data_IF_020071496142
#
_entry.id   IF_020071496142
#
_cell.length_a   1.000
_cell.length_b   1.000
_cell.length_c   1.000
_cell.angle_alpha   90.00
_cell.angle_beta   90.00
_cell.angle_gamma   90.00
#
_symmetry.space_group_name_H-M   'P 1'
#
loop_
_entity.id
_entity.type
_entity.pdbx_description
1 polymer ?
#
# COMPACT_ATOMS: atom_id res chain seq x y z
N UNK A 1 -19.57 -56.25 -8.36
CA UNK A 1 -19.91 -54.48 -7.71
C UNK A 1 -20.44 -54.41 -9.17
N UNK A 2 -22.08 -53.96 -8.76
CA UNK A 2 -22.56 -53.34 -9.75
C UNK A 2 -22.72 -51.58 -8.67
N UNK A 3 -22.21 -50.87 -9.78
CA UNK A 3 -22.06 -49.30 -9.22
C UNK A 3 -23.37 -49.17 -9.70
N UNK A 4 -24.36 -48.59 -8.79
CA UNK A 4 -26.01 -48.41 -9.46
C UNK A 4 -25.63 -46.86 -9.71
N UNK A 5 -26.26 -46.85 -11.14
CA UNK A 5 -26.09 -45.04 -11.44
C UNK A 5 -26.89 -44.08 -10.98
N UNK A 6 -27.20 -44.78 -9.87
CA UNK A 6 -27.90 -43.65 -8.85
C UNK A 6 -26.44 -43.14 -7.74
N UNK A 7 -25.36 -44.16 -7.26
CA UNK A 7 -24.11 -43.43 -6.79
C UNK A 7 -23.45 -42.50 -8.19
N UNK A 8 -23.62 -42.83 -9.08
CA UNK A 8 -22.61 -42.09 -9.93
C UNK A 8 -23.89 -40.43 -9.93
N UNK A 9 -25.10 -40.24 -10.50
CA UNK A 9 -25.71 -38.87 -10.26
C UNK A 9 -25.40 -38.30 -9.38
N UNK A 10 -25.46 -38.98 -7.46
CA UNK A 10 -25.33 -38.93 -6.34
C UNK A 10 -23.79 -38.16 -6.38
N UNK A 11 -22.90 -38.69 -7.20
CA UNK A 11 -21.07 -38.01 -7.28
C UNK A 11 -21.32 -37.09 -7.84
N UNK A 12 -21.98 -37.12 -8.97
CA UNK A 12 -21.95 -35.65 -9.53
C UNK A 12 -22.96 -34.33 -9.28
N UNK A 13 -23.91 -34.73 -8.38
CA UNK A 13 -24.50 -33.63 -7.28
C UNK A 13 -23.54 -32.94 -6.25
N UNK A 14 -22.56 -33.80 -6.07
CA UNK A 14 -21.43 -33.31 -5.35
C UNK A 14 -20.49 -32.05 -5.83
N UNK A 15 -20.53 -32.15 -7.11
CA UNK A 15 -19.86 -30.47 -7.59
C UNK A 15 -20.15 -29.65 -8.03
N UNK A 16 -18.92 -28.31 -6.96
CA UNK A 16 -19.73 -27.03 -7.26
C UNK A 16 -20.79 -26.33 -6.50
N UNK A 17 -21.03 -26.38 -5.22
CA UNK A 17 -21.58 -25.15 -4.73
C UNK A 17 -21.55 -23.66 -5.46
N UNK A 18 -22.66 -22.89 -6.07
CA UNK A 18 -22.14 -21.46 -6.27
C UNK A 18 -21.37 -20.78 -5.63
N UNK A 19 -21.54 -21.14 -3.78
CA UNK A 19 -20.56 -20.46 -2.99
C UNK A 19 -18.93 -20.70 -2.80
N UNK A 20 -18.87 -22.06 -3.53
CA UNK A 20 -17.30 -22.09 -3.68
C UNK A 20 -16.63 -21.52 -4.95
N UNK A 21 -17.68 -22.04 -6.06
CA UNK A 21 -16.88 -21.25 -6.93
C UNK A 21 -16.87 -19.72 -6.49
N UNK A 22 -17.59 -18.55 -6.35
CA UNK A 22 -17.66 -17.53 -5.77
C UNK A 22 -16.33 -17.78 -4.91
N UNK A 23 -15.92 -18.20 -4.05
CA UNK A 23 -15.00 -18.21 -3.06
C UNK A 23 -13.53 -18.33 -3.65
N UNK A 24 -13.71 -19.25 -4.25
CA UNK A 24 -12.24 -19.52 -5.48
C UNK A 24 -12.43 -18.31 -6.56
N UNK A 25 -13.05 -17.98 -7.36
CA UNK A 25 -13.14 -16.51 -7.92
C UNK A 25 -12.57 -15.43 -6.91
N UNK A 26 -13.06 -14.87 -5.64
CA UNK A 26 -12.74 -13.48 -4.46
C UNK A 26 -11.51 -14.16 -4.57
N UNK A 27 -10.75 -15.48 -3.76
CA UNK A 27 -9.34 -15.76 -3.37
C UNK A 27 -8.15 -15.37 -4.99
N UNK A 28 -8.81 -15.94 -5.83
CA UNK A 28 -7.54 -16.00 -6.63
C UNK A 28 -7.70 -15.18 -8.14
N UNK A 29 -8.75 -14.00 -7.62
CA UNK A 29 -8.95 -13.35 -8.84
C UNK A 29 -9.30 -11.71 -8.43
N UNK A 30 -10.05 -11.34 -8.09
CA UNK A 30 -10.53 -10.09 -7.02
C UNK A 30 -9.93 -9.70 -6.61
N UNK A 31 -9.50 -10.33 -5.14
CA UNK A 31 -8.58 -9.99 -4.06
C UNK A 31 -6.99 -9.82 -4.60
N UNK A 32 -6.15 -10.61 -5.02
CA UNK A 32 -4.91 -10.26 -5.74
C UNK A 32 -5.24 -8.96 -7.03
N UNK A 33 -6.10 -8.66 -8.01
CA UNK A 33 -6.56 -7.45 -8.81
C UNK A 33 -6.46 -6.51 -7.72
N UNK A 34 -7.29 -6.48 -6.43
CA UNK A 34 -7.59 -5.60 -6.09
C UNK A 34 -6.18 -5.00 -5.36
N UNK A 35 -5.49 -5.52 -4.35
CA UNK A 35 -4.15 -5.41 -3.91
C UNK A 35 -2.86 -5.16 -4.93
N UNK A 36 -3.11 -5.77 -6.12
CA UNK A 36 -2.31 -5.49 -7.48
C UNK A 36 -2.15 -4.12 -7.77
N UNK A 37 -3.84 -3.66 -8.14
CA UNK A 37 -3.94 -2.29 -8.28
C UNK A 37 -3.25 -1.17 -7.59
N UNK A 38 -3.26 -1.37 -5.92
CA UNK A 38 -2.63 -0.59 -5.36
C UNK A 38 -1.37 -0.34 -4.50
N UNK A 39 -0.86 -1.49 -5.34
CA UNK A 39 0.62 -1.62 -5.17
C UNK A 39 1.01 -1.00 -6.46
N UNK A 40 0.76 -1.07 -7.81
CA UNK A 40 0.92 -0.22 -8.93
C UNK A 40 0.84 0.88 -8.66
N UNK A 41 -0.42 1.54 -8.26
CA UNK A 41 -0.76 2.79 -8.53
C UNK A 41 0.54 3.20 -7.05
N UNK A 42 0.65 2.69 -6.43
CA UNK A 42 2.01 3.42 -5.44
C UNK A 42 3.07 3.46 -5.62
N UNK A 43 3.75 2.29 -7.01
CA UNK A 43 4.96 2.71 -7.37
C UNK A 43 4.81 3.81 -8.76
N UNK A 44 3.53 4.14 -9.20
CA UNK A 44 3.68 5.41 -10.44
C UNK A 44 3.25 6.79 -9.33
N UNK A 45 2.79 6.86 -8.02
CA UNK A 45 2.52 7.65 -7.61
C UNK A 45 3.86 8.12 -6.95
N UNK A 46 4.87 6.95 -6.31
CA UNK A 46 6.35 7.22 -5.53
C UNK A 46 6.21 7.99 -4.45
N UNK A 47 5.05 8.79 -3.80
CA UNK A 47 5.18 9.55 -2.62
C UNK A 47 4.21 9.19 -1.49
N UNK A 48 5.10 9.54 -0.27
CA UNK A 48 4.84 8.82 0.74
C UNK A 48 3.50 10.22 1.77
N UNK A 49 3.35 10.96 0.85
CA UNK A 49 2.76 12.00 0.91
C UNK A 49 1.02 11.13 1.02
N UNK A 50 0.72 10.23 0.16
CA UNK A 50 -0.36 9.00 0.09
C UNK A 50 -0.54 8.06 0.92
N UNK A 51 0.39 7.86 2.29
CA UNK A 51 0.35 6.85 2.71
C UNK A 51 -1.03 7.35 3.55
N UNK A 52 -1.70 6.09 4.69
CA UNK A 52 -3.39 6.21 5.34
C UNK A 52 -2.35 7.54 6.45
N UNK A 53 -3.36 8.34 6.75
CA UNK A 53 -3.38 9.47 7.84
C UNK A 53 -2.75 8.94 9.20
N UNK A 54 -3.54 7.73 9.60
CA UNK A 54 -3.20 7.20 10.60
C UNK A 54 -1.90 6.79 10.77
N UNK A 55 -1.17 6.23 9.89
CA UNK A 55 -0.20 5.26 9.45
C UNK A 55 0.98 6.70 9.52
N UNK A 56 0.57 7.82 8.95
CA UNK A 56 1.50 8.98 9.25
C UNK A 56 1.92 9.60 10.55
N UNK A 57 0.46 9.77 10.75
CA UNK A 57 0.25 10.16 12.35
C UNK A 57 1.33 9.42 13.89
N UNK A 58 0.63 8.01 13.56
CA UNK A 58 1.31 6.78 14.47
C UNK A 58 2.85 6.64 14.05
N UNK A 59 3.16 6.30 12.77
CA UNK A 59 4.57 5.68 12.67
C UNK A 59 5.23 6.99 12.77
N UNK A 60 4.98 7.91 12.22
CA UNK A 60 5.84 9.11 12.37
C UNK A 60 5.97 9.97 13.35
N UNK A 61 4.83 9.61 14.70
CA UNK A 61 5.43 10.43 15.95
C UNK A 61 6.14 8.81 16.76
N UNK A 62 6.30 7.63 16.06
CA UNK A 62 7.56 6.76 16.29
C UNK A 62 9.12 7.38 15.61
N UNK A 63 9.17 8.12 15.24
CA UNK A 63 10.14 8.54 14.08
C UNK A 63 10.45 7.66 12.95
N UNK A 64 9.43 6.60 12.72
CA UNK A 64 9.61 5.48 11.24
C UNK A 64 9.31 6.28 10.30
N UNK A 65 10.40 6.11 9.06
CA UNK A 65 10.75 7.31 7.89
C UNK A 65 9.66 6.17 7.18
N UNK A 66 8.74 7.72 6.65
CA UNK A 66 7.59 7.65 6.50
C UNK A 66 8.05 6.62 4.46
N UNK A 67 8.99 7.28 3.49
CA UNK A 67 9.56 6.29 2.89
C UNK A 67 10.11 5.04 3.02
N UNK A 68 10.73 4.72 3.76
CA UNK A 68 10.56 3.21 4.27
C UNK A 68 8.99 2.32 4.05
N UNK A 69 8.02 3.17 5.03
CA UNK A 69 6.69 3.29 5.07
C UNK A 69 6.34 2.45 3.77
N UNK A 70 6.07 3.74 2.62
CA UNK A 70 5.98 3.61 1.57
C UNK A 70 6.62 2.27 0.70
N UNK A 71 7.49 1.99 0.81
CA UNK A 71 8.70 0.99 -0.22
C UNK A 71 8.01 -0.31 0.57
N UNK A 72 7.73 -0.70 2.02
CA UNK A 72 7.54 -1.63 2.96
C UNK A 72 5.79 -1.66 2.06
N UNK A 73 4.86 -0.58 1.87
CA UNK A 73 3.82 -1.40 1.32
C UNK A 73 3.56 -1.92 0.21
N UNK A 74 4.40 -1.14 -0.86
CA UNK A 74 4.55 -1.63 -2.03
C UNK A 74 4.81 -2.98 -2.29
N UNK A 75 6.38 -3.09 -1.49
CA UNK A 75 6.69 -4.91 -1.40
C UNK A 75 6.22 -5.34 -0.51
N UNK A 76 5.02 -5.48 0.26
CA UNK A 76 4.07 -6.16 0.87
C UNK A 76 2.68 -6.49 0.01
N UNK A 77 2.46 -5.02 -0.97
CA UNK A 77 1.38 -5.74 -1.57
C UNK A 77 1.58 -6.43 -2.96
N UNK A 78 2.47 -6.38 -3.23
CA UNK A 78 3.55 -7.27 -4.74
C UNK A 78 3.41 -8.44 -4.25
N UNK A 79 4.36 -8.50 -3.01
CA UNK A 79 4.62 -9.78 -2.51
C UNK A 79 2.95 -10.78 -1.94
N UNK A 80 2.17 -10.23 -1.30
CA UNK A 80 0.95 -10.73 -1.22
C UNK A 80 0.53 -11.45 -2.60
N UNK A 81 0.20 -10.09 -3.53
CA UNK A 81 -0.83 -10.93 -5.07
C UNK A 81 -0.12 -11.85 -5.73
N UNK A 82 1.57 -11.90 -6.03
CA UNK A 82 2.57 -13.36 -5.91
C UNK A 82 1.86 -14.57 -5.23
N UNK A 83 1.65 -14.65 -3.42
CA UNK A 83 2.14 -15.55 -3.11
C UNK A 83 0.49 -16.11 -3.14
N UNK A 84 -0.50 -15.34 -3.22
CA UNK A 84 -2.19 -15.72 -3.92
C UNK A 84 -2.15 -16.42 -4.85
N UNK A 85 -1.26 -15.65 -6.52
CA UNK A 85 -1.85 -16.41 -7.62
C UNK A 85 -0.72 -17.88 -7.67
N UNK A 86 0.77 -17.64 -7.40
CA UNK A 86 1.60 -18.56 -7.34
C UNK A 86 1.23 -19.83 -6.81
N UNK A 87 0.43 -19.78 -5.30
CA UNK A 87 0.25 -20.54 -4.44
C UNK A 87 -1.13 -20.46 -3.82
N UNK A 88 -2.04 -21.17 -4.94
CA UNK A 88 -3.67 -20.61 -4.43
C UNK A 88 -4.11 -20.93 -3.19
N UNK A 89 -3.87 -22.06 -2.34
CA UNK A 89 -3.71 -22.56 -1.26
C UNK A 89 -3.69 -21.56 -0.11
N UNK A 90 -2.81 -20.97 0.06
CA UNK A 90 -2.43 -19.26 0.66
C UNK A 90 -2.74 -18.30 0.28
N UNK A 91 -3.90 -18.59 -0.70
CA UNK A 91 -4.78 -17.34 -1.37
C UNK A 91 -6.16 -16.81 0.30
N UNK A 92 -6.46 -17.64 0.43
CA UNK A 92 -7.48 -17.71 1.18
C UNK A 92 -6.69 -17.05 2.70
N UNK A 93 -5.82 -17.55 3.70
CA UNK A 93 -5.30 -16.89 4.96
C UNK A 93 -4.59 -15.66 4.81
N UNK A 94 -3.98 -15.67 3.39
CA UNK A 94 -2.79 -14.35 3.46
C UNK A 94 -4.14 -13.04 3.15
N UNK A 95 -5.14 -13.43 2.24
CA UNK A 95 -6.09 -12.70 1.62
C UNK A 95 -6.73 -12.42 3.27
N UNK A 96 -7.16 -12.90 3.92
CA UNK A 96 -7.97 -12.45 5.14
C UNK A 96 -7.09 -12.12 6.49
N UNK A 97 -5.82 -12.46 6.31
CA UNK A 97 -4.93 -11.55 7.26
C UNK A 97 -4.74 -10.42 6.93
N UNK A 98 -4.07 -10.21 5.68
CA UNK A 98 -4.12 -8.99 5.13
C UNK A 98 -5.30 -7.77 5.20
N UNK A 99 -6.05 -8.01 4.86
CA UNK A 99 -7.64 -7.72 4.72
C UNK A 99 -7.89 -7.27 6.36
N UNK A 100 -7.70 -8.16 6.84
CA UNK A 100 -7.40 -7.77 8.30
C UNK A 100 -6.98 -7.12 9.19
N UNK A 101 -5.46 -6.93 8.47
CA UNK A 101 -4.60 -5.59 9.13
C UNK A 101 -4.78 -4.06 8.76
N UNK A 102 -6.02 -4.65 7.46
CA UNK A 102 -6.04 -3.12 6.83
C UNK A 102 -7.36 -2.53 7.37
N UNK A 103 -7.99 -2.92 8.01
CA UNK A 103 -9.25 -3.02 8.57
C UNK A 103 -9.43 -1.95 10.12
N UNK A 104 -8.69 -2.27 10.47
CA UNK A 104 -8.15 -1.06 11.61
C UNK A 104 -7.56 0.06 10.96
N UNK A 105 -6.55 -0.06 9.91
CA UNK A 105 -5.64 0.99 9.89
C UNK A 105 -6.76 2.07 8.82
N UNK A 106 -7.85 1.48 8.49
CA UNK A 106 -8.82 2.45 7.45
C UNK A 106 -9.37 2.86 8.88
N UNK A 107 -9.86 2.33 9.45
CA UNK A 107 -11.06 2.76 10.57
C UNK A 107 -10.28 4.23 11.18
N UNK A 108 -8.82 3.68 11.40
CA UNK A 108 -8.10 5.26 11.80
C UNK A 108 -8.47 6.12 11.05
N UNK A 109 -7.99 6.10 10.29
CA UNK A 109 -8.42 7.49 9.01
C UNK A 109 -9.62 8.10 8.91
N UNK A 110 -10.81 6.87 9.05
CA UNK A 110 -11.97 7.45 9.05
C UNK A 110 -12.22 8.17 10.19
N UNK A 111 -11.72 7.86 11.94
CA UNK A 111 -11.95 8.80 12.69
C UNK A 111 -10.62 9.78 12.64
N UNK A 112 -10.13 9.85 12.77
CA UNK A 112 -8.84 10.93 11.96
C UNK A 112 -9.67 12.12 10.98
N UNK A 113 -10.77 11.52 10.38
CA UNK A 113 -11.64 12.64 9.26
C UNK A 113 -10.63 12.56 8.06
N UNK A 114 -10.07 11.78 7.43
CA UNK A 114 -9.18 11.80 6.52
C UNK A 114 -9.92 12.05 5.12
N UNK A 115 -9.70 12.42 4.18
CA UNK A 115 -10.55 12.68 3.31
C UNK A 115 -10.14 11.32 2.28
N UNK A 116 -9.02 10.52 2.37
CA UNK A 116 -8.34 9.73 1.04
C UNK A 116 -7.90 8.30 2.17
N UNK A 117 -8.11 7.24 1.66
CA UNK A 117 -7.32 6.51 2.47
C UNK A 117 -5.83 6.20 1.86
N UNK A 118 -5.47 6.78 1.11
CA UNK A 118 -4.19 6.67 0.53
C UNK A 118 -3.68 5.26 0.36
N UNK A 119 -4.81 4.17 -0.08
CA UNK A 119 -4.30 2.64 -0.80
C UNK A 119 -4.15 2.45 -1.96
N UNK A 120 -4.30 3.74 -2.52
CA UNK A 120 -4.61 3.84 -4.84
C UNK A 120 -3.29 4.98 -4.90
N UNK A 121 -2.03 5.38 -3.75
CA UNK A 121 -1.29 6.56 -3.68
C UNK A 121 -2.34 7.86 -4.78
N UNK A 122 -1.87 8.45 -5.44
CA UNK A 122 -2.66 9.63 -6.02
C UNK A 122 -4.00 9.23 -6.46
N UNK A 123 -4.96 8.13 -6.10
CA UNK A 123 -6.16 8.24 -6.33
C UNK A 123 -6.40 8.63 -5.14
N UNK A 124 -7.57 9.24 -4.79
CA UNK A 124 -8.29 9.95 -3.44
C UNK A 124 -9.81 9.03 -3.46
N UNK A 125 -9.48 7.89 -2.73
CA UNK A 125 -11.00 6.93 -2.39
C UNK A 125 -11.15 7.49 -1.28
N UNK A 126 -12.43 7.68 -0.96
CA UNK A 126 -13.05 8.41 0.48
C UNK A 126 -12.82 7.18 1.33
N UNK A 127 -12.13 7.13 2.90
CA UNK A 127 -12.23 6.23 3.66
C UNK A 127 -13.56 4.73 3.48
N UNK A 128 -14.68 5.42 3.63
CA UNK A 128 -15.65 5.15 4.07
C UNK A 128 -16.00 3.91 2.99
N UNK A 129 -16.13 4.29 1.33
CA UNK A 129 -16.21 3.75 0.48
C UNK A 129 -15.37 2.36 0.40
N UNK A 130 -13.71 2.66 0.59
CA UNK A 130 -12.76 1.48 1.19
C UNK A 130 -12.94 0.59 1.75
N UNK A 131 -13.55 0.93 3.28
CA UNK A 131 -14.34 0.23 4.25
C UNK A 131 -14.99 -0.44 3.79
N UNK A 132 -15.85 -0.09 3.35
CA UNK A 132 -17.36 -1.19 2.14
C UNK A 132 -16.67 -1.91 1.95
N UNK A 133 -15.71 -1.84 0.73
CA UNK A 133 -15.01 -2.61 -0.25
C UNK A 133 -14.16 -3.79 0.51
N UNK A 134 -13.42 -3.27 1.31
CA UNK A 134 -12.15 -3.94 2.26
C UNK A 134 -13.00 -5.14 3.08
N UNK A 135 -14.03 -4.67 4.01
CA UNK A 135 -15.05 -5.36 4.99
C UNK A 135 -15.94 -6.31 3.83
N UNK A 136 -16.46 -5.93 2.72
CA UNK A 136 -17.23 -7.01 1.72
C UNK A 136 -16.29 -8.01 1.50
N UNK A 137 -14.75 -7.12 0.96
CA UNK A 137 -14.28 -8.45 0.38
C UNK A 137 -13.76 -9.68 1.34
N UNK A 138 -13.57 -9.13 2.93
CA UNK A 138 -12.73 -9.93 3.95
C UNK A 138 -14.13 -10.66 4.77
N UNK A 139 -15.31 -10.51 4.50
CA UNK A 139 -16.31 -11.24 4.94
C UNK A 139 -17.21 -12.39 3.56
N UNK A 140 -16.78 -11.51 2.11
CA UNK A 140 -16.50 -12.54 1.06
C UNK A 140 -15.90 -13.87 1.50
N UNK A 141 -14.97 -14.00 1.79
CA UNK A 141 -13.56 -14.35 1.60
C UNK A 141 -13.65 -15.56 2.75
N UNK A 142 -14.06 -14.13 3.85
CA UNK A 142 -14.45 -15.56 5.14
C UNK A 142 -15.47 -16.19 5.01
N UNK A 143 -16.49 -16.15 4.41
CA UNK A 143 -18.03 -16.90 3.87
C UNK A 143 -18.02 -17.75 3.21
N UNK A 144 -17.79 -17.13 1.60
CA UNK A 144 -17.99 -18.41 0.92
C UNK A 144 -15.93 -19.18 0.49
N UNK A 145 -15.15 -18.22 0.52
CA UNK A 145 -13.59 -18.92 1.15
C UNK A 145 -13.86 -19.83 2.34
N UNK A 146 -14.62 -19.97 2.91
CA UNK A 146 -14.77 -21.35 3.78
C UNK A 146 -15.11 -22.50 2.94
N UNK A 147 -16.52 -21.90 2.20
CA UNK A 147 -17.12 -23.08 1.26
C UNK A 147 -16.69 -23.83 0.04
N UNK A 148 -15.15 -23.38 0.05
CA UNK A 148 -14.08 -24.02 -1.33
C UNK A 148 -13.61 -25.01 -0.52
N UNK A 149 -13.62 -26.34 -1.12
CA UNK A 149 -12.33 -27.20 -0.47
C UNK A 149 -11.22 -27.32 -0.59
N UNK A 150 -10.88 -26.49 -2.24
CA UNK A 150 -9.40 -26.16 -3.18
C UNK A 150 -8.91 -24.98 -2.43
N UNK A 151 -9.23 -24.20 -1.47
CA UNK A 151 -8.80 -23.09 -0.53
C UNK A 151 -8.41 -23.72 0.85
N UNK A 152 -8.88 -24.77 1.43
CA UNK A 152 -7.89 -25.80 2.64
C UNK A 152 -6.56 -25.67 2.51
N UNK A 153 -5.63 -25.40 3.39
CA UNK A 153 -4.49 -25.56 3.45
C UNK A 153 -4.33 -27.06 3.39
N UNK A 154 -3.83 -28.26 3.07
CA UNK A 154 -3.48 -29.35 2.90
C UNK A 154 -1.72 -28.72 4.05
N UNK A 155 -1.54 -30.36 4.77
CA UNK A 155 -0.41 -30.45 5.37
C UNK A 155 0.91 -30.59 4.33
N UNK A 156 0.83 -30.72 2.94
CA UNK A 156 1.68 -30.45 2.01
C UNK A 156 1.64 -29.62 1.09
N UNK A 157 2.74 -29.07 0.74
CA UNK A 157 2.64 -27.92 -0.25
C UNK A 157 3.60 -28.19 -1.08
N UNK A 158 3.05 -27.91 -2.39
CA UNK A 158 4.28 -28.09 -3.54
C UNK A 158 5.26 -27.51 -3.27
N UNK A 159 6.39 -28.09 -3.24
CA UNK A 159 7.31 -27.54 -3.17
C UNK A 159 8.03 -26.35 -4.42
N UNK A 160 7.76 -26.83 -5.74
CA UNK A 160 7.78 -25.68 -7.27
C UNK A 160 7.14 -24.69 -6.72
N UNK A 161 5.81 -24.40 -6.65
CA UNK A 161 4.98 -23.47 -6.49
C UNK A 161 5.51 -22.32 -5.13
N UNK A 162 5.83 -22.83 -4.24
CA UNK A 162 6.48 -22.19 -3.35
C UNK A 162 7.67 -21.56 -3.47
N UNK A 163 8.37 -22.12 -3.61
CA UNK A 163 10.04 -21.77 -4.10
C UNK A 163 9.91 -20.38 -5.09
N UNK A 164 8.85 -20.76 -6.66
CA UNK A 164 8.76 -19.64 -7.56
C UNK A 164 7.78 -18.16 -6.32
N UNK A 165 6.80 -18.40 -5.54
CA UNK A 165 6.59 -17.82 -4.75
C UNK A 165 7.41 -16.99 -3.60
N UNK A 166 8.41 -18.05 -3.43
CA UNK A 166 9.90 -17.14 -2.55
C UNK A 166 10.49 -16.33 -3.38
N UNK A 167 11.10 -16.58 -4.17
CA UNK A 167 11.84 -15.70 -5.28
C UNK A 167 10.72 -14.70 -5.66
N UNK A 168 9.63 -14.63 -5.89
CA UNK A 168 8.49 -13.42 -6.25
C UNK A 168 9.40 -12.25 -5.12
N UNK A 169 8.16 -12.69 -4.07
CA UNK A 169 8.63 -11.97 -3.23
C UNK A 169 10.13 -11.51 -2.63
N UNK A 170 11.28 -11.59 -2.60
CA UNK A 170 12.36 -11.23 -2.82
C UNK A 170 12.64 -10.17 -3.95
N UNK A 171 11.71 -10.70 -5.27
CA UNK A 171 12.15 -9.45 -6.59
C UNK A 171 10.75 -8.48 -5.99
N UNK A 172 9.50 -8.58 -5.10
CA UNK A 172 8.40 -7.39 -4.78
C UNK A 172 9.39 -6.50 -4.14
N UNK A 173 10.12 -7.02 -2.76
CA UNK A 173 11.03 -6.46 -1.83
C UNK A 173 12.48 -5.58 -2.82
N UNK A 174 13.18 -6.10 -3.69
CA UNK A 174 13.33 -5.10 -4.54
C UNK A 174 12.61 -4.03 -5.51
N UNK A 175 11.64 -5.03 -6.34
CA UNK A 175 10.99 -3.60 -6.70
C UNK A 175 10.30 -2.25 -5.78
N UNK A 176 10.15 -2.82 -4.41
CA UNK A 176 9.15 -1.58 -4.06
C UNK A 176 10.48 -1.07 -3.18
N UNK A 177 11.91 -1.83 -2.86
CA UNK A 177 12.84 -0.64 -2.33
C UNK A 177 13.83 0.39 -3.68
N UNK A 178 13.88 -0.28 -4.56
CA UNK A 178 13.85 0.24 -5.71
C UNK A 178 13.23 1.80 -6.06
N UNK A 179 11.90 1.83 -5.79
CA UNK A 179 11.24 3.26 -5.82
C UNK A 179 11.37 4.09 -4.97
N UNK A 180 12.14 5.88 -5.42
CA UNK A 180 12.66 6.55 -4.60
C UNK A 180 14.21 6.40 -4.72
N UNK A 181 14.75 5.22 -5.33
CA UNK A 181 16.17 4.83 -4.67
C UNK A 181 17.27 4.86 -6.26
N UNK A 182 16.94 5.48 -7.11
CA UNK A 182 17.28 5.75 -8.46
C UNK A 182 18.89 6.92 -8.21
N UNK A 183 18.77 7.42 -6.91
CA UNK A 183 19.80 8.71 -7.01
C UNK A 183 20.73 7.86 -5.27
N UNK A 184 21.51 6.86 -5.84
CA UNK A 184 22.90 6.90 -4.99
C UNK A 184 23.26 5.43 -5.14
N UNK A 185 23.83 4.61 -5.82
CA UNK A 185 25.18 3.70 -5.42
C UNK A 185 26.60 4.67 -5.40
N UNK A 186 26.63 4.80 -4.13
CA UNK A 186 27.88 5.13 -3.58
C UNK A 186 27.79 5.45 -2.22
N UNK A 187 28.16 3.78 -1.20
CA UNK A 187 28.16 4.11 0.06
C UNK A 187 29.56 5.63 0.59
N UNK A 188 28.57 5.69 1.76
CA UNK A 188 28.92 6.86 2.47
C UNK A 188 28.88 7.11 4.00
N UNK A 189 29.35 5.92 4.57
CA UNK A 189 29.84 6.25 6.48
C UNK A 189 30.42 7.47 6.51
N UNK A 190 29.71 8.41 7.18
CA UNK A 190 30.24 9.86 7.81
C UNK A 190 29.45 10.41 8.53
N UNK A 191 29.82 10.30 9.85
CA UNK A 191 29.50 11.50 10.59
C UNK A 191 29.54 13.11 10.96
N UNK A 192 28.78 13.72 11.25
CA UNK A 192 29.50 15.13 11.35
C UNK A 192 28.86 16.41 10.54
N UNK A 193 27.87 17.30 10.67
CA UNK A 193 28.16 18.88 10.26
C UNK A 193 29.02 19.52 9.37
N UNK A 194 27.85 19.70 8.73
CA UNK A 194 27.84 21.04 7.93
C UNK A 194 26.92 20.78 7.02
N UNK A 195 26.46 22.65 7.19
CA UNK A 195 25.38 22.87 6.33
C UNK A 195 25.62 23.05 5.35
N UNK A 196 24.80 22.28 4.43
CA UNK A 196 25.17 22.00 3.06
C UNK A 196 23.79 23.10 2.16
N UNK A 197 24.58 23.97 1.48
CA UNK A 197 23.79 24.75 0.68
C UNK A 197 23.24 23.79 -0.54
N UNK A 198 21.93 23.47 -0.90
CA UNK A 198 21.39 23.13 -2.51
C UNK A 198 21.44 22.23 -2.87
N UNK A 199 21.44 20.99 -2.35
CA UNK A 199 21.36 19.53 -2.65
C UNK A 199 19.26 19.55 -2.72
N UNK A 200 19.20 19.22 -3.66
CA UNK A 200 17.46 18.66 -3.44
C UNK A 200 17.78 17.70 -2.95
N UNK A 201 16.49 17.17 -1.68
CA UNK A 201 16.51 16.26 -0.95
C UNK A 201 16.25 14.62 -2.25
N UNK A 202 17.08 13.67 -1.45
CA UNK A 202 17.31 12.88 -2.53
C UNK A 202 15.78 11.82 -2.40
N UNK A 203 15.09 12.34 -1.81
CA UNK A 203 13.86 11.56 -1.87
C UNK A 203 12.48 12.10 -2.50
N UNK A 204 12.70 13.37 -3.55
CA UNK A 204 11.89 14.04 -4.58
C UNK A 204 10.86 14.50 -3.88
N UNK A 205 10.55 14.26 -2.76
CA UNK A 205 9.48 15.23 -2.17
C UNK A 205 9.66 16.16 -0.95
N UNK A 206 8.98 17.09 -0.56
CA UNK A 206 9.39 18.11 0.99
C UNK A 206 8.06 18.24 1.98
N UNK A 207 8.50 17.30 3.12
CA UNK A 207 7.04 17.87 4.16
C UNK A 207 7.71 18.66 5.23
N UNK A 208 6.99 19.45 4.94
CA UNK A 208 7.24 20.97 5.86
C UNK A 208 6.74 20.75 7.14
N UNK A 209 7.65 21.27 8.00
CA UNK A 209 7.83 21.25 9.28
C UNK A 209 7.68 22.51 9.86
N UNK A 210 6.31 23.16 9.52
CA UNK A 210 5.80 24.55 9.80
C UNK A 210 6.32 25.28 11.05
N UNK A 211 6.42 24.52 12.21
CA UNK A 211 6.65 25.28 13.38
C UNK A 211 8.51 25.59 13.35
N UNK A 212 8.96 24.67 12.70
CA UNK A 212 10.46 25.41 12.46
C UNK A 212 10.36 26.47 11.64
N UNK A 213 9.56 26.53 10.58
CA UNK A 213 9.68 27.81 10.01
C UNK A 213 9.60 29.45 10.55
N UNK A 214 8.39 29.44 12.10
CA UNK A 214 8.70 30.49 12.78
C UNK A 214 9.49 31.04 12.86
N UNK A 215 9.76 32.84 12.58
CA UNK A 215 11.18 33.12 13.25
C UNK A 215 12.72 32.68 12.23
N UNK A 216 12.00 31.90 11.57
CA UNK A 216 13.12 32.27 10.15
C UNK A 216 13.18 32.89 9.04
N UNK A 217 14.57 33.13 8.43
CA UNK A 217 14.58 33.43 7.30
C UNK A 217 13.88 33.08 5.80
N UNK A 218 13.10 33.43 4.98
CA UNK A 218 12.77 32.51 3.95
C UNK A 218 13.87 31.46 3.40
N UNK A 219 15.19 32.76 3.12
CA UNK A 219 16.13 32.00 2.53
C UNK A 219 17.09 30.79 3.12
N UNK A 220 16.49 30.65 4.78
CA UNK A 220 17.41 29.83 5.53
C UNK A 220 16.30 28.45 5.47
N UNK A 221 15.25 28.47 5.06
CA UNK A 221 14.10 27.20 4.38
C UNK A 221 14.39 26.35 3.63
N UNK A 222 14.49 25.49 3.85
CA UNK A 222 15.07 24.28 3.33
C UNK A 222 14.15 24.40 1.99
N UNK A 223 12.71 24.63 1.91
CA UNK A 223 12.05 24.92 0.99
C UNK A 223 12.16 25.94 -0.07
N UNK A 224 13.19 26.42 0.76
CA UNK A 224 13.16 27.77 -0.55
C UNK A 224 14.02 28.08 -2.04
N UNK A 225 14.48 26.82 -1.78
CA UNK A 225 15.88 26.36 -3.00
C UNK A 225 15.05 25.64 -3.85
N UNK A 226 13.79 25.32 -3.62
CA UNK A 226 12.69 24.31 -4.47
C UNK A 226 11.28 25.34 -5.49
N UNK A 227 11.59 26.37 -4.74
CA UNK A 227 10.64 27.73 -5.55
C UNK A 227 11.32 28.36 -6.12
N UNK A 228 11.33 28.35 -7.76
CA UNK A 228 11.53 29.17 -8.37
C UNK A 228 10.35 30.15 -9.01
N UNK A 229 11.20 31.59 -8.58
CA UNK A 229 10.81 33.01 -8.85
C UNK A 229 11.03 33.54 -7.70
N UNK A 230 9.97 34.49 -7.33
CA UNK A 230 10.18 35.64 -6.20
C UNK A 230 9.94 35.40 -5.13
N UNK A 231 11.18 35.66 -4.64
CA UNK A 231 11.53 35.02 -3.12
C UNK A 231 10.47 36.44 -2.13
N UNK A 232 9.93 35.25 -1.71
CA UNK A 232 8.77 36.25 -0.25
C UNK A 232 9.57 37.55 0.25
N UNK A 233 9.69 38.32 0.75
CA UNK A 233 10.38 39.71 1.93
C UNK A 233 10.87 40.15 0.86
N UNK A 234 10.51 40.11 -0.28
CA UNK A 234 11.19 41.64 -1.35
C UNK A 234 10.32 43.10 -1.29
N UNK A 235 9.10 42.81 -0.64
CA UNK A 235 7.71 43.68 -0.92
C UNK A 235 8.18 44.41 0.46
N UNK A 236 7.59 45.45 1.00
CA UNK A 236 7.29 45.90 2.08
C UNK A 236 5.60 45.57 2.65
N UNK A 237 5.58 45.02 3.53
CA UNK A 237 4.07 44.50 4.23
C UNK A 237 4.07 43.07 4.61
N UNK A 238 2.97 42.63 4.69
CA UNK A 238 2.76 41.35 4.84
C UNK A 238 2.32 40.19 3.30
N UNK A 239 3.36 39.42 3.17
CA UNK A 239 3.81 38.61 2.66
C UNK A 239 2.92 36.81 2.95
N UNK A 240 2.18 36.51 1.88
CA UNK A 240 1.63 34.85 2.28
C UNK A 240 2.10 34.31 0.91
N UNK A 241 2.78 33.39 1.12
CA UNK A 241 3.05 32.16 0.06
C UNK A 241 2.20 31.02 0.76
N UNK A 242 1.35 30.85 -0.22
CA UNK A 242 0.27 29.69 -0.48
C UNK A 242 1.16 28.48 -1.55
N UNK A 243 1.36 27.28 -0.54
CA UNK A 243 1.48 26.40 -1.63
C UNK A 243 0.02 25.41 -1.22
N UNK A 244 0.04 24.94 -2.84
CA UNK A 244 -1.76 24.65 -3.24
C UNK A 244 -1.00 23.44 -4.58
N UNK A 245 -1.79 22.63 -4.57
CA UNK A 245 -1.98 21.50 -5.80
C UNK A 245 -2.88 21.63 -6.67
N UNK A 246 -2.57 21.76 -7.86
CA UNK A 246 -3.81 22.05 -9.03
C UNK A 246 -4.73 20.85 -9.30
N UNK A 247 -4.58 19.97 -8.64
CA UNK A 247 -5.42 18.69 -8.61
C UNK A 247 -6.66 18.83 -7.47
N UNK A 248 -5.87 19.76 -6.45
CA UNK A 248 -6.63 19.52 -5.59
C UNK A 248 -7.80 20.33 -5.28
N UNK A 249 -9.07 19.63 -4.63
CA UNK A 249 -10.18 20.29 -4.85
C UNK A 249 -10.73 21.26 -4.03
N UNK A 250 -9.56 20.89 -2.80
CA UNK A 250 -9.80 22.00 -1.45
C UNK A 250 -8.65 22.58 -0.94
N UNK A 251 -7.78 22.89 -1.64
CA UNK A 251 -6.68 23.84 -1.82
C UNK A 251 -6.58 24.70 -2.97
#
# INVERSE_FOLDING_TARGET
MAVTTESLLKSVETDSSLGGMIGVALARVIVPIYFGLGGVLKIIDASPTHLPAALIKWAGAGGVDLLYLLRLSIAGELAVVGVMVLVPRLARPVGLALLGLFLPVLIGDLMLGASSCGCFGAVAISPWVTLVVDGGLLAGLWYFGAKAPSLRVEKTLPTLPLVVAGLWVVMSFMVGFAVGGAGNGNGSTAENGALESGGLPVDGFYLPQYDSWIDQAWSDLDVSAWVEGSTPGQVQGVEYVLFYRKDCEHC
#
